data_IF_622109655969
#
_entry.id   IF_622109655969
#
_cell.length_a   1.000
_cell.length_b   1.000
_cell.length_c   1.000
_cell.angle_alpha   90.00
_cell.angle_beta   90.00
_cell.angle_gamma   90.00
#
_symmetry.space_group_name_H-M   'P 1'
#
loop_
_entity.id
_entity.type
_entity.pdbx_description
1 polymer ?
#
# COMPACT_ATOMS: atom_id res chain seq x y z
N UNK A 1 -9.39 -24.82 38.28
CA UNK A 1 -9.79 -24.66 36.49
C UNK A 1 -8.83 -25.02 35.37
N UNK A 2 -7.29 -25.86 35.54
CA UNK A 2 -6.35 -25.75 34.63
C UNK A 2 -5.63 -26.49 33.32
N UNK A 3 -6.22 -27.70 33.81
CA UNK A 3 -5.72 -28.57 32.96
C UNK A 3 -6.64 -29.30 31.58
N UNK A 4 -8.26 -29.21 31.91
CA UNK A 4 -9.30 -29.70 31.14
C UNK A 4 -9.16 -28.21 30.04
N UNK A 5 -9.20 -27.08 30.26
CA UNK A 5 -9.51 -26.30 29.55
C UNK A 5 -8.00 -26.32 28.38
N UNK A 6 -7.00 -26.49 29.12
CA UNK A 6 -5.54 -26.35 28.48
C UNK A 6 -5.34 -27.31 27.12
N UNK A 7 -6.11 -28.76 27.66
CA UNK A 7 -6.45 -29.78 26.92
C UNK A 7 -7.18 -29.50 25.79
N UNK A 8 -8.56 -28.84 26.26
CA UNK A 8 -9.42 -28.05 24.85
C UNK A 8 -8.80 -27.13 24.21
N UNK A 9 -8.10 -26.29 24.43
CA UNK A 9 -7.27 -25.16 23.71
C UNK A 9 -6.33 -25.92 22.53
N UNK A 10 -5.68 -26.60 23.55
CA UNK A 10 -4.73 -27.55 22.66
C UNK A 10 -5.32 -28.58 21.37
N UNK A 11 -6.03 -29.12 21.93
CA UNK A 11 -6.86 -29.61 20.76
C UNK A 11 -7.66 -29.15 19.53
N UNK A 12 -8.15 -27.95 19.96
CA UNK A 12 -8.81 -27.25 19.15
C UNK A 12 -7.91 -26.38 17.84
N UNK A 13 -6.76 -25.81 18.91
CA UNK A 13 -5.59 -25.55 17.87
C UNK A 13 -5.50 -26.65 16.93
N UNK A 14 -4.87 -27.75 17.35
CA UNK A 14 -4.25 -28.26 16.24
C UNK A 14 -5.35 -28.67 15.66
N UNK A 15 -6.76 -29.33 15.70
CA UNK A 15 -7.52 -29.77 14.49
C UNK A 15 -7.63 -28.26 13.75
N UNK A 16 -7.83 -26.94 14.13
CA UNK A 16 -7.89 -25.61 13.08
C UNK A 16 -6.85 -25.52 12.29
N UNK A 17 -5.29 -25.85 12.78
CA UNK A 17 -4.29 -25.74 12.11
C UNK A 17 -4.25 -26.81 10.82
N UNK A 18 -4.65 -28.40 11.78
CA UNK A 18 -4.84 -29.10 10.50
C UNK A 18 -5.94 -28.81 9.18
N UNK A 19 -6.77 -28.17 9.95
CA UNK A 19 -8.13 -28.19 8.56
C UNK A 19 -7.49 -26.39 7.48
N UNK A 20 -6.76 -25.50 8.12
CA UNK A 20 -6.05 -25.10 7.50
C UNK A 20 -5.25 -25.55 6.08
N UNK A 21 -4.35 -26.15 7.21
CA UNK A 21 -3.37 -26.85 5.81
C UNK A 21 -3.55 -27.28 5.13
N UNK A 22 -4.94 -28.09 4.74
CA UNK A 22 -5.84 -29.24 4.54
C UNK A 22 -5.79 -28.40 3.20
N UNK A 23 -7.09 -27.36 3.21
CA UNK A 23 -7.47 -26.06 2.65
C UNK A 23 -6.29 -25.89 1.84
N UNK A 24 -5.18 -25.16 1.95
CA UNK A 24 -4.14 -25.20 1.70
C UNK A 24 -3.78 -25.99 0.21
N UNK A 25 -3.61 -27.32 1.15
CA UNK A 25 -3.27 -28.31 0.30
C UNK A 25 -4.13 -28.81 -1.36
N UNK A 26 -5.65 -28.66 -0.37
CA UNK A 26 -6.29 -29.10 -1.77
C UNK A 26 -6.87 -27.96 -2.45
N UNK A 27 -5.57 -26.68 -2.27
CA UNK A 27 -6.00 -25.73 -3.34
C UNK A 27 -4.21 -25.06 -4.11
N UNK A 28 -3.97 -26.09 -3.92
CA UNK A 28 -2.36 -25.79 -4.42
C UNK A 28 -1.93 -24.34 -3.76
N UNK A 29 -1.74 -23.90 -2.61
CA UNK A 29 -2.04 -22.73 -1.74
C UNK A 29 -0.53 -22.71 -1.40
N UNK A 30 0.38 -23.59 -1.39
CA UNK A 30 1.47 -23.86 -0.35
C UNK A 30 2.71 -23.30 -1.02
N UNK A 31 2.67 -21.80 -1.48
CA UNK A 31 3.69 -21.24 -1.79
C UNK A 31 5.05 -20.83 -0.60
N UNK A 32 6.10 -21.22 -0.98
CA UNK A 32 7.25 -20.97 0.05
C UNK A 32 8.08 -20.14 -0.35
N UNK A 33 8.26 -19.85 -1.45
CA UNK A 33 9.31 -19.24 -2.20
C UNK A 33 8.85 -18.14 -3.59
N UNK A 34 9.39 -17.59 -3.68
CA UNK A 34 9.23 -16.33 -4.69
C UNK A 34 9.58 -17.06 -6.20
N UNK A 35 8.98 -16.71 -7.21
CA UNK A 35 9.21 -17.75 -8.39
C UNK A 35 9.13 -19.38 -8.61
N UNK A 36 9.14 -19.98 -7.68
CA UNK A 36 8.46 -21.63 -7.33
C UNK A 36 7.24 -21.40 -7.97
N UNK A 37 6.47 -22.60 -8.35
CA UNK A 37 5.60 -23.22 -9.00
C UNK A 37 4.47 -24.29 -7.79
N UNK A 38 3.82 -23.92 -7.50
CA UNK A 38 3.29 -25.20 -6.62
C UNK A 38 1.84 -25.27 -7.65
N UNK A 39 1.23 -26.72 -7.49
CA UNK A 39 0.39 -27.13 -8.43
C UNK A 39 0.64 -26.58 -9.88
N UNK A 40 1.96 -26.38 -10.12
CA UNK A 40 2.33 -26.09 -12.04
C UNK A 40 1.74 -24.49 -12.15
N UNK A 41 1.39 -23.65 -11.13
CA UNK A 41 1.32 -21.95 -10.98
C UNK A 41 1.86 -21.82 -10.26
N UNK A 42 2.72 -20.75 -10.88
CA UNK A 42 3.97 -19.56 -10.21
C UNK A 42 2.61 -18.57 -9.17
N UNK A 43 2.78 -18.30 -8.04
CA UNK A 43 2.53 -17.51 -7.24
C UNK A 43 0.85 -16.28 -7.95
N UNK A 44 1.46 -15.64 -8.85
CA UNK A 44 0.96 -14.67 -10.02
C UNK A 44 -0.03 -15.17 -10.16
N UNK A 45 -0.17 -16.26 -11.50
CA UNK A 45 -1.07 -17.32 -11.81
C UNK A 45 -1.98 -18.13 -11.01
N UNK A 46 -1.67 -18.52 -9.26
CA UNK A 46 -2.48 -18.54 -8.87
C UNK A 46 -2.96 -17.54 -8.06
N UNK A 47 -2.98 -16.23 -7.88
CA UNK A 47 -3.59 -15.36 -7.78
C UNK A 47 -4.61 -14.97 -8.38
N UNK A 48 -4.55 -15.20 -9.95
CA UNK A 48 -5.72 -15.41 -11.21
C UNK A 48 -6.87 -16.45 -11.23
N UNK A 49 -6.15 -17.45 -10.40
CA UNK A 49 -6.96 -18.92 -10.50
C UNK A 49 -8.11 -19.12 -9.66
N UNK A 50 -9.27 -19.95 -9.94
CA UNK A 50 -10.37 -20.43 -9.24
C UNK A 50 -10.09 -21.26 -7.76
N UNK A 51 -8.72 -21.52 -7.86
CA UNK A 51 -8.09 -22.36 -6.72
C UNK A 51 -7.77 -21.20 -5.68
N UNK A 52 -7.32 -20.23 -6.04
CA UNK A 52 -7.04 -19.23 -5.30
C UNK A 52 -8.46 -18.66 -4.52
N UNK A 53 -9.10 -18.54 -5.22
CA UNK A 53 -10.28 -17.82 -4.19
C UNK A 53 -11.18 -19.60 -3.57
N UNK A 54 -11.43 -20.17 -4.14
CA UNK A 54 -11.38 -21.62 -3.54
C UNK A 54 -10.65 -21.55 -2.01
N UNK A 55 -9.24 -21.54 -1.59
CA UNK A 55 -8.32 -21.22 -1.00
C UNK A 55 -9.26 -20.24 0.27
N UNK A 56 -9.10 -19.07 -0.29
CA UNK A 56 -9.41 -18.04 0.39
C UNK A 56 -10.98 -18.37 1.31
N UNK A 57 -11.68 -19.05 0.53
CA UNK A 57 -13.34 -19.06 1.14
C UNK A 57 -12.91 -20.32 2.04
N UNK A 58 -12.22 -21.14 2.20
CA UNK A 58 -12.16 -22.65 2.56
C UNK A 58 -11.40 -22.21 3.86
N UNK A 59 -10.04 -21.06 4.20
CA UNK A 59 -9.66 -20.73 4.98
C UNK A 59 -11.11 -19.80 5.84
N UNK A 60 -11.80 -19.14 4.99
CA UNK A 60 -12.79 -18.35 6.05
C UNK A 60 -13.85 -18.92 6.74
N UNK A 61 -14.10 -20.16 5.67
CA UNK A 61 -15.02 -21.48 6.82
C UNK A 61 -13.95 -22.05 7.97
N UNK A 62 -13.16 -22.12 7.56
CA UNK A 62 -12.51 -22.70 8.60
C UNK A 62 -12.14 -22.05 9.91
N UNK A 63 -11.76 -20.30 9.72
CA UNK A 63 -11.50 -19.62 10.62
C UNK A 63 -12.85 -19.07 11.40
N UNK A 64 -14.16 -18.88 11.37
CA UNK A 64 -15.26 -18.75 11.30
C UNK A 64 -15.55 -19.90 12.02
N UNK A 65 -15.34 -21.04 12.08
CA UNK A 65 -15.95 -22.39 12.43
C UNK A 65 -14.79 -22.60 13.61
N UNK A 66 -13.63 -22.11 13.81
CA UNK A 66 -12.64 -22.30 14.71
C UNK A 66 -12.77 -21.23 15.80
N UNK A 67 -13.48 -20.24 15.40
CA UNK A 67 -13.75 -19.11 16.49
C UNK A 67 -15.07 -19.72 17.16
N UNK A 68 -15.55 -20.20 16.57
CA UNK A 68 -17.24 -20.36 17.13
C UNK A 68 -16.85 -21.76 17.82
N UNK A 69 -16.21 -22.25 17.96
CA UNK A 69 -15.69 -23.67 18.69
C UNK A 69 -14.79 -22.95 20.01
N UNK A 70 -14.01 -22.03 19.77
CA UNK A 70 -13.25 -21.37 20.26
C UNK A 70 -13.97 -20.34 21.54
N UNK A 71 -15.70 -20.08 21.47
CA UNK A 71 -15.89 -19.20 22.03
C UNK A 71 -16.57 -17.42 21.50
N UNK A 72 -15.88 -17.38 20.52
CA UNK A 72 -16.12 -16.30 19.09
C UNK A 72 -17.21 -15.93 18.61
N UNK A 73 -17.29 -15.51 17.35
CA UNK A 73 -18.07 -15.16 16.94
C UNK A 73 -18.17 -15.45 14.86
N UNK A 74 -18.63 -16.01 14.39
CA UNK A 74 -18.35 -17.13 12.91
C UNK A 74 -17.57 -15.76 12.01
N UNK A 75 -18.30 -14.74 12.16
CA UNK A 75 -17.45 -13.39 10.96
C UNK A 75 -16.18 -12.99 11.44
N UNK A 76 -15.86 -13.10 12.66
CA UNK A 76 -14.27 -12.38 12.95
C UNK A 76 -13.34 -13.73 12.58
N UNK A 77 -13.89 -14.84 12.78
CA UNK A 77 -12.95 -15.81 12.73
C UNK A 77 -12.92 -16.15 11.15
N UNK A 78 -14.24 -15.72 10.30
CA UNK A 78 -14.17 -16.09 9.01
C UNK A 78 -13.50 -14.88 8.21
N UNK A 79 -13.25 -13.80 8.71
CA UNK A 79 -12.88 -12.91 8.09
C UNK A 79 -11.12 -13.14 8.00
N UNK A 80 -10.56 -13.54 9.80
CA UNK A 80 -9.44 -14.11 9.94
C UNK A 80 -9.20 -14.69 9.21
N UNK A 81 -9.55 -16.02 9.00
CA UNK A 81 -8.81 -16.90 8.05
C UNK A 81 -8.74 -17.05 6.86
N UNK A 82 -10.70 -15.96 5.88
CA UNK A 82 -10.20 -15.74 4.88
C UNK A 82 -8.92 -14.67 4.20
N UNK A 83 -9.16 -13.58 5.10
CA UNK A 83 -7.80 -12.61 4.66
C UNK A 83 -6.31 -13.00 5.10
N UNK A 84 -6.14 -13.62 5.38
CA UNK A 84 -4.72 -14.21 6.09
C UNK A 84 -4.33 -15.52 4.71
N UNK A 85 -5.47 -15.88 4.26
CA UNK A 85 -5.27 -16.91 3.12
C UNK A 85 -5.16 -15.51 1.85
N UNK A 86 -5.71 -14.78 1.79
CA UNK A 86 -5.81 -13.70 0.39
C UNK A 86 -4.48 -13.23 0.34
N UNK A 87 -3.62 -12.87 1.56
CA UNK A 87 -2.48 -11.89 1.59
C UNK A 87 -1.52 -12.77 1.51
N UNK A 88 -1.63 -14.15 1.71
CA UNK A 88 -0.23 -14.80 2.23
C UNK A 88 0.53 -15.03 0.75
N UNK A 89 -0.61 -14.98 -0.65
CA UNK A 89 0.64 -15.08 -1.84
C UNK A 89 1.50 -13.59 -2.43
N UNK A 90 0.74 -12.70 -1.71
CA UNK A 90 1.37 -11.20 -1.95
C UNK A 90 2.72 -11.01 -1.01
N UNK A 91 2.26 -11.60 0.11
CA UNK A 91 3.47 -11.63 1.20
C UNK A 91 4.81 -12.16 0.67
N UNK A 92 4.76 -12.85 -0.16
CA UNK A 92 5.89 -13.79 -0.41
C UNK A 92 6.04 -13.15 -2.10
N UNK A 93 5.51 -12.34 -2.55
CA UNK A 93 5.91 -11.57 -3.61
C UNK A 93 6.45 -9.97 -3.22
N UNK A 94 6.06 -9.96 -2.70
CA UNK A 94 6.48 -8.67 -1.50
C UNK A 94 8.13 -9.15 -0.56
N UNK A 95 8.18 -9.96 -0.69
CA UNK A 95 9.51 -10.46 0.20
C UNK A 95 9.77 -9.82 1.81
N UNK A 96 8.58 -10.29 2.53
CA UNK A 96 8.42 -9.94 3.54
C UNK A 96 8.63 -8.45 3.87
N UNK A 97 8.40 -7.31 3.21
CA UNK A 97 8.22 -6.13 3.39
C UNK A 97 7.15 -5.36 4.46
N UNK A 98 6.64 -6.33 4.35
CA UNK A 98 4.96 -5.70 5.24
C UNK A 98 4.81 -6.33 6.79
N UNK A 99 4.50 -5.41 7.59
CA UNK A 99 4.29 -5.65 9.25
C UNK A 99 3.14 -6.36 9.20
N UNK A 100 2.88 -7.71 9.60
CA UNK A 100 1.44 -8.42 9.62
C UNK A 100 0.70 -7.83 10.61
N UNK A 101 1.21 -7.22 11.82
CA UNK A 101 0.38 -6.18 13.11
C UNK A 101 -0.56 -5.07 12.37
N UNK A 102 0.07 -3.92 11.04
CA UNK A 102 -0.17 -2.71 10.69
C UNK A 102 -1.07 -3.75 9.56
N UNK A 103 -0.83 -4.77 7.95
CA UNK A 103 -1.86 -4.73 7.67
C UNK A 103 -3.25 -5.14 8.16
N UNK A 104 -3.15 -6.27 9.41
CA UNK A 104 -4.37 -7.15 10.17
C UNK A 104 -5.15 -5.75 10.66
N UNK A 105 -4.08 -5.09 11.25
CA UNK A 105 -5.14 -3.38 11.91
C UNK A 105 -5.71 -2.57 10.41
N UNK A 106 -5.07 -2.48 9.81
CA UNK A 106 -5.78 -1.63 8.77
C UNK A 106 -7.04 -2.27 8.29
N UNK A 107 -7.15 -3.50 7.82
CA UNK A 107 -8.19 -4.38 7.24
C UNK A 107 -9.30 -4.36 8.10
N UNK A 108 -9.40 -4.56 9.37
CA UNK A 108 -9.99 -4.32 10.42
C UNK A 108 -10.65 -3.01 10.27
N UNK A 109 -9.91 -2.54 10.34
CA UNK A 109 -10.61 -0.56 10.44
C UNK A 109 -11.34 -0.64 9.23
N UNK A 110 -10.81 -0.60 8.21
CA UNK A 110 -11.58 -0.72 7.09
C UNK A 110 -12.65 -1.51 6.94
N UNK A 111 -12.76 -2.72 6.94
CA UNK A 111 -14.22 -3.29 7.07
C UNK A 111 -15.32 -2.78 8.07
N UNK A 112 -14.31 -2.53 9.31
CA UNK A 112 -15.34 -1.95 10.28
C UNK A 112 -16.28 -0.26 9.70
N UNK A 113 -15.70 0.38 8.96
CA UNK A 113 -15.80 2.00 8.98
C UNK A 113 -16.71 1.84 7.55
N UNK A 114 -16.06 0.78 6.81
CA UNK A 114 -17.51 0.64 5.42
C UNK A 114 -18.55 -0.18 5.89
N UNK A 115 -18.69 -1.16 7.15
CA UNK A 115 -20.28 -1.46 7.99
C UNK A 115 -20.87 0.18 8.06
N UNK A 116 -20.14 0.53 9.56
CA UNK A 116 -20.78 1.89 9.35
C UNK A 116 -21.27 3.06 8.61
N UNK A 117 -20.62 2.63 7.16
CA UNK A 117 -21.06 3.88 6.40
C UNK A 117 -22.18 3.11 5.25
N UNK A 118 -22.82 1.76 5.62
CA UNK A 118 -23.48 1.02 4.90
C UNK A 118 -22.88 -0.04 4.01
N UNK A 119 -21.88 -0.20 3.68
CA UNK A 119 -21.27 -1.22 2.82
C UNK A 119 -21.04 -2.53 4.00
N UNK A 120 -20.52 -3.68 3.13
CA UNK A 120 -19.88 -4.38 3.53
C UNK A 120 -18.63 -4.50 4.18
N UNK A 121 -18.34 -5.23 5.14
CA UNK A 121 -16.95 -5.66 5.77
C UNK A 121 -15.48 -6.07 5.23
N UNK A 122 -16.68 -7.13 4.03
CA UNK A 122 -15.20 -7.75 3.14
C UNK A 122 -14.89 -6.62 2.18
N UNK A 123 -15.53 -5.90 1.56
CA UNK A 123 -15.61 -4.42 0.41
C UNK A 123 -14.55 -3.22 1.13
N UNK A 124 -14.76 -2.96 2.21
CA UNK A 124 -14.01 -2.03 2.89
C UNK A 124 -12.66 -2.86 3.71
N UNK A 125 -12.67 -4.48 4.17
CA UNK A 125 -11.14 -4.97 4.40
C UNK A 125 -10.58 -4.89 3.02
N UNK A 126 -10.79 -5.14 1.96
CA UNK A 126 -10.09 -5.22 0.34
C UNK A 126 -10.01 -3.94 0.42
N UNK A 127 -10.35 -2.95 0.51
CA UNK A 127 -10.06 -1.69 0.14
C UNK A 127 -9.23 -0.86 0.81
N UNK A 128 -8.95 -1.02 2.53
CA UNK A 128 -8.09 -1.18 3.15
C UNK A 128 -6.55 -2.10 3.27
N UNK A 129 -6.57 -3.19 3.06
CA UNK A 129 -5.58 -4.37 2.89
C UNK A 129 -5.14 -3.91 1.21
N UNK A 130 -5.65 -3.52 0.49
CA UNK A 130 -5.08 -3.36 -1.25
C UNK A 130 -4.53 -1.82 -0.64
N UNK A 131 -5.28 -0.99 -0.04
CA UNK A 131 -5.08 0.36 0.55
C UNK A 131 -3.47 0.33 1.37
N UNK A 132 -3.52 -0.39 1.89
CA UNK A 132 -1.96 -0.84 2.68
C UNK A 132 -1.24 -1.28 2.08
N UNK A 133 -1.27 -2.64 1.00
CA UNK A 133 -0.41 -3.11 0.00
C UNK A 133 0.13 -2.08 -0.93
N UNK A 134 -0.65 -1.63 -1.42
CA UNK A 134 -0.16 -0.18 -2.41
C UNK A 134 -0.52 1.04 -2.14
N UNK A 135 -0.23 1.66 -0.86
CA UNK A 135 0.29 3.19 -0.46
C UNK A 135 0.90 3.68 -1.33
N UNK A 136 0.56 4.92 -1.84
CA UNK A 136 1.67 5.59 -3.06
C UNK A 136 1.57 7.36 -3.11
N UNK A 137 2.86 7.63 -2.28
CA UNK A 137 3.19 8.33 -2.78
C UNK A 137 4.37 8.63 -4.22
N UNK A 138 4.50 9.09 -5.19
CA UNK A 138 5.22 8.90 -6.16
C UNK A 138 5.90 10.49 -6.33
N UNK A 139 7.06 10.44 -6.78
CA UNK A 139 8.03 11.14 -7.32
C UNK A 139 7.94 11.73 -8.50
N UNK A 140 7.13 12.44 -9.44
CA UNK A 140 7.29 12.48 -10.75
C UNK A 140 8.47 13.72 -11.23
N UNK A 141 8.89 13.37 -12.14
CA UNK A 141 10.06 14.02 -12.62
C UNK A 141 9.67 14.71 -14.13
N UNK A 142 10.73 15.32 -14.86
CA UNK A 142 10.11 16.01 -15.81
C UNK A 142 11.56 16.32 -16.51
N UNK A 143 11.85 15.98 -17.74
CA UNK A 143 12.68 16.40 -18.64
C UNK A 143 12.85 16.62 -20.04
N UNK A 144 12.84 18.01 -20.42
CA UNK A 144 13.01 18.53 -21.65
C UNK A 144 14.25 18.03 -22.93
N UNK A 145 14.65 16.99 -22.22
CA UNK A 145 16.42 16.59 -23.28
C UNK A 145 16.93 17.39 -23.24
N UNK A 146 17.25 18.39 -22.80
CA UNK A 146 18.62 19.08 -22.38
C UNK A 146 18.97 19.53 -20.75
N UNK A 147 17.96 19.70 -20.10
CA UNK A 147 18.00 19.43 -18.20
C UNK A 147 16.94 18.86 -17.67
N UNK A 148 17.22 18.24 -16.81
CA UNK A 148 16.02 17.44 -16.14
C UNK A 148 15.65 18.54 -14.83
N UNK A 149 14.29 19.19 -15.22
CA UNK A 149 14.22 20.86 -14.70
C UNK A 149 12.87 20.67 -13.66
N UNK A 150 12.42 19.97 -13.77
CA UNK A 150 11.66 20.26 -12.15
C UNK A 150 10.80 18.87 -11.62
N UNK A 151 10.65 18.66 -10.44
CA UNK A 151 10.18 17.89 -9.30
C UNK A 151 8.95 17.88 -8.89
N UNK A 152 8.18 17.16 -8.90
CA UNK A 152 6.58 16.92 -8.01
C UNK A 152 6.36 15.94 -7.40
N UNK A 153 5.79 15.64 -6.27
CA UNK A 153 4.94 15.18 -5.17
C UNK A 153 3.62 14.70 -5.63
N UNK A 154 3.51 13.81 -5.57
CA UNK A 154 1.46 13.43 -5.30
C UNK A 154 1.35 12.41 -4.64
N UNK A 155 0.90 12.50 -3.69
CA UNK A 155 0.12 11.54 -2.02
C UNK A 155 -1.18 11.35 -2.87
N UNK A 156 -1.79 9.72 -3.28
CA UNK A 156 -2.77 9.36 -3.70
C UNK A 156 -3.85 9.80 -2.04
N UNK A 157 -5.06 9.73 -2.38
CA UNK A 157 -5.87 10.45 -1.57
C UNK A 157 -7.28 9.29 -1.25
N UNK A 158 -7.36 8.77 0.49
CA UNK A 158 -7.76 8.20 0.64
C UNK A 158 -9.05 8.03 1.85
N UNK A 159 -9.53 7.35 2.75
CA UNK A 159 -10.89 7.53 3.60
C UNK A 159 -10.27 8.76 4.55
N UNK A 160 -10.75 9.86 4.92
CA UNK A 160 -10.57 10.76 5.09
C UNK A 160 -8.98 11.64 5.28
N UNK A 161 -8.80 11.88 4.24
CA UNK A 161 -7.34 12.56 3.34
C UNK A 161 -7.28 12.78 1.89
N UNK A 162 -7.54 13.60 1.55
CA UNK A 162 -7.26 13.86 0.28
C UNK A 162 -6.07 14.03 -0.12
N UNK A 163 -6.53 13.88 -1.96
CA UNK A 163 -4.75 13.76 -2.64
C UNK A 163 -4.57 15.05 -2.77
N UNK A 164 -3.21 14.63 -2.51
CA UNK A 164 -2.31 16.26 -2.50
C UNK A 164 -1.57 15.75 -3.97
N UNK A 165 -0.95 17.04 -4.58
CA UNK A 165 -0.08 17.07 -5.74
C UNK A 165 0.73 18.18 -5.01
N UNK A 166 1.72 18.69 -5.18
CA UNK A 166 2.50 19.02 -4.80
C UNK A 166 4.07 19.45 -6.02
N UNK A 167 3.66 20.78 -6.49
CA UNK A 167 4.24 21.50 -7.72
C UNK A 167 5.32 22.41 -7.50
N UNK A 168 6.25 22.26 -6.39
CA UNK A 168 6.91 23.63 -6.03
C UNK A 168 7.77 24.44 -6.77
N UNK A 169 7.63 25.44 -6.91
CA UNK A 169 7.67 27.04 -7.84
C UNK A 169 7.74 26.06 -9.65
N UNK A 170 6.50 25.59 -9.33
CA UNK A 170 6.19 25.05 -10.59
C UNK A 170 5.00 25.86 -11.40
N UNK A 171 4.88 25.53 -12.76
CA UNK A 171 3.87 26.51 -13.20
C UNK A 171 2.95 25.45 -14.19
N UNK A 172 2.42 24.34 -13.65
CA UNK A 172 1.23 23.49 -13.50
C UNK A 172 -0.08 24.53 -12.76
N UNK A 173 -1.11 24.84 -14.18
CA UNK A 173 -1.88 25.66 -13.95
C UNK A 173 -3.12 25.17 -13.12
N UNK A 174 -3.61 24.38 -12.36
CA UNK A 174 -4.51 23.51 -11.64
C UNK A 174 -4.47 24.46 -10.51
N UNK A 175 -6.11 24.81 -10.52
CA UNK A 175 -7.17 25.90 -9.72
C UNK A 175 -7.64 25.38 -8.54
N UNK A 176 -6.75 24.93 -7.81
CA UNK A 176 -7.03 23.78 -6.74
C UNK A 176 -6.61 23.85 -5.19
N UNK A 177 -7.01 25.44 -4.61
CA UNK A 177 -7.54 25.70 -3.17
C UNK A 177 -6.40 25.66 -2.33
N UNK A 178 -5.16 25.40 -2.16
CA UNK A 178 -4.03 25.21 -0.99
C UNK A 178 -3.44 26.26 -1.06
N UNK A 179 -2.61 26.10 -0.16
CA UNK A 179 -1.64 27.13 0.70
C UNK A 179 -0.05 27.17 -0.19
N UNK A 180 -0.02 27.19 -1.22
CA UNK A 180 1.48 27.49 -2.34
C UNK A 180 1.66 26.36 -2.81
N UNK A 181 1.60 25.65 -4.11
CA UNK A 181 2.72 24.90 -4.88
C UNK A 181 1.62 23.34 -4.70
N UNK A 182 0.77 23.47 -3.44
CA UNK A 182 0.68 22.10 -3.59
C UNK A 182 -1.25 22.38 -4.31
N UNK A 183 -1.75 21.43 -4.60
CA UNK A 183 -2.92 20.94 -5.22
C UNK A 183 -3.87 19.79 -4.44
N UNK A 184 -4.93 20.16 -3.86
CA UNK A 184 -5.63 19.46 -3.40
C UNK A 184 -7.37 18.22 -3.58
N UNK A 185 -7.56 17.70 -3.30
CA UNK A 185 -8.78 16.94 -3.42
C UNK A 185 -8.98 16.47 -5.34
N UNK A 186 -9.82 16.41 -5.68
CA UNK A 186 -10.23 16.47 -7.59
C UNK A 186 -9.26 16.71 -8.25
N UNK A 187 -8.69 17.79 -7.71
CA UNK A 187 -7.85 18.24 -9.06
C UNK A 187 -6.50 18.07 -8.63
N UNK A 188 -6.31 17.24 -7.88
CA UNK A 188 -4.57 16.65 -7.29
C UNK A 188 -4.73 15.30 -8.17
N UNK A 189 -4.59 15.47 -9.61
CA UNK A 189 -4.36 14.53 -10.42
C UNK A 189 -3.42 14.51 -11.14
N UNK A 190 -2.46 13.31 -11.22
CA UNK A 190 -1.25 13.32 -11.85
C UNK A 190 -1.20 12.96 -12.85
N UNK A 191 -2.84 12.40 -13.43
CA UNK A 191 -2.51 11.89 -15.08
C UNK A 191 -2.94 13.19 -15.50
N UNK A 192 -3.54 14.31 -15.19
CA UNK A 192 -3.83 15.96 -15.67
C UNK A 192 -2.26 16.00 -15.80
N UNK A 193 -1.65 16.21 -15.04
CA UNK A 193 -0.47 16.71 -14.57
C UNK A 193 0.89 16.04 -15.79
N UNK A 194 0.66 15.10 -15.63
CA UNK A 194 1.76 14.30 -16.38
C UNK A 194 1.26 14.94 -17.92
N UNK A 195 0.07 14.92 -18.25
CA UNK A 195 -0.61 15.44 -19.90
C UNK A 195 -0.28 16.30 -20.29
N UNK A 196 -0.30 17.18 -19.19
CA UNK A 196 0.16 18.86 -19.71
C UNK A 196 1.61 19.02 -19.60
N UNK A 197 2.35 18.23 -19.27
CA UNK A 197 3.68 18.55 -19.16
C UNK A 197 3.96 17.63 -20.81
N UNK A 198 3.77 16.40 -20.97
CA UNK A 198 3.77 16.12 -21.83
C UNK A 198 3.15 16.97 -23.81
N UNK A 199 2.48 17.75 -23.21
CA UNK A 199 2.00 18.39 -24.25
C UNK A 199 3.04 19.66 -24.40
N UNK A 200 3.85 19.98 -23.26
CA UNK A 200 4.46 21.15 -23.70
C UNK A 200 6.28 20.68 -23.70
N UNK A 201 6.20 19.27 -24.11
CA UNK A 201 7.18 18.64 -24.89
C UNK A 201 8.30 18.20 -23.68
N UNK A 202 7.81 18.09 -22.68
CA UNK A 202 8.35 17.24 -21.18
C UNK A 202 8.41 15.73 -21.55
N UNK A 203 9.20 14.97 -21.49
CA UNK A 203 9.28 13.39 -20.74
C UNK A 203 8.64 13.50 -19.19
N UNK A 204 7.88 12.81 -19.09
CA UNK A 204 7.32 12.73 -17.56
C UNK A 204 7.43 11.46 -16.84
N UNK A 205 8.43 11.40 -15.75
CA UNK A 205 8.33 9.82 -15.14
C UNK A 205 7.77 10.13 -14.09
N UNK A 206 7.08 9.02 -13.73
CA UNK A 206 6.83 8.85 -12.57
C UNK A 206 7.24 7.40 -11.44
N UNK A 207 7.95 7.58 -10.29
CA UNK A 207 8.69 6.74 -9.50
C UNK A 207 7.49 6.73 -8.44
N UNK A 208 7.03 5.72 -8.11
CA UNK A 208 6.24 5.50 -6.73
C UNK A 208 7.18 5.14 -5.72
N UNK A 209 6.82 5.31 -4.64
CA UNK A 209 7.88 5.45 -3.62
C UNK A 209 7.51 4.32 -2.86
N UNK A 210 6.55 3.72 -2.37
CA UNK A 210 5.92 2.32 -2.35
C UNK A 210 6.03 2.72 -0.50
N UNK A 211 5.52 4.03 -0.19
CA UNK A 211 5.22 4.11 1.15
C UNK A 211 4.04 3.66 1.61
N UNK A 212 4.19 3.50 3.41
CA UNK A 212 3.36 3.49 4.03
C UNK A 212 2.42 4.98 4.50
N UNK A 213 0.86 4.74 5.12
CA UNK A 213 -0.13 5.41 5.55
C UNK A 213 0.65 6.84 6.50
N UNK A 214 0.84 6.33 7.56
CA UNK A 214 1.88 7.14 8.41
C UNK A 214 3.18 8.31 7.37
N UNK A 215 3.73 7.19 6.57
CA UNK A 215 4.83 7.55 6.00
C UNK A 215 3.88 9.04 4.97
N UNK A 216 3.15 8.60 3.97
CA UNK A 216 2.62 9.65 3.32
C UNK A 216 1.74 10.64 4.13
N UNK A 217 1.24 10.44 5.04
CA UNK A 217 0.75 11.55 6.37
C UNK A 217 1.80 12.66 6.32
N UNK A 218 2.85 11.88 7.15
CA UNK A 218 4.11 12.78 7.09
C UNK A 218 4.66 13.52 5.61
N UNK A 219 4.57 12.84 4.60
CA UNK A 219 4.76 13.55 3.08
C UNK A 219 4.07 14.86 3.23
N UNK A 220 2.79 14.57 3.56
CA UNK A 220 1.40 15.91 3.38
C UNK A 220 1.47 16.81 4.28
N UNK A 221 2.19 16.66 5.89
CA UNK A 221 3.05 17.39 6.47
C UNK A 221 3.99 17.77 6.19
N UNK A 222 4.64 17.49 5.25
CA UNK A 222 5.61 18.23 5.40
C UNK A 222 5.33 18.83 4.16
N UNK A 223 4.89 18.80 3.12
CA UNK A 223 3.89 19.41 1.86
C UNK A 223 3.39 20.77 2.70
N UNK A 224 2.45 21.04 3.57
CA UNK A 224 1.88 21.71 4.08
C UNK A 224 2.94 22.76 5.01
N UNK A 225 3.65 22.00 5.36
CA UNK A 225 4.50 23.40 6.59
C UNK A 225 5.75 23.87 5.48
N UNK A 226 6.00 23.42 4.26
CA UNK A 226 6.96 23.68 3.26
C UNK A 226 6.63 24.90 2.57
N UNK A 227 5.06 24.60 2.58
CA UNK A 227 4.21 25.35 1.27
C UNK A 227 4.79 25.71 0.29
N UNK A 228 4.42 26.80 -0.56
CA UNK A 228 5.02 27.15 -1.48
C UNK A 228 6.44 27.96 -1.95
N UNK A 229 6.70 27.68 -3.25
CA UNK A 229 8.85 28.03 -2.86
C UNK A 229 8.67 28.72 -4.06
N UNK A 230 9.66 29.28 -4.20
CA UNK A 230 10.42 30.10 -5.26
C UNK A 230 10.81 29.15 -6.48
N UNK A 231 10.34 29.77 -7.83
CA UNK A 231 11.07 28.81 -8.79
C UNK A 231 12.48 28.58 -8.75
N UNK A 232 12.63 27.07 -9.47
CA UNK A 232 14.15 26.43 -9.07
C UNK A 232 14.50 25.77 -8.26
N UNK A 233 13.55 26.14 -6.96
CA UNK A 233 13.75 25.11 -5.65
C UNK A 233 13.04 23.85 -5.36
N UNK A 234 12.05 23.30 -6.81
CA UNK A 234 11.34 22.01 -6.93
C UNK A 234 12.04 20.93 -6.11
N UNK A 235 13.42 20.72 -6.61
CA UNK A 235 14.00 19.30 -6.01
C UNK A 235 14.61 19.35 -4.64
N UNK A 236 14.75 20.63 -4.28
CA UNK A 236 15.37 21.03 -2.70
C UNK A 236 14.25 20.63 -2.13
N UNK A 237 12.86 21.08 -2.62
CA UNK A 237 11.24 21.22 -1.39
C UNK A 237 10.78 19.53 -1.58
N UNK A 238 10.86 18.70 -2.84
CA UNK A 238 10.59 17.58 -2.74
C UNK A 238 11.48 16.50 -2.32
N UNK A 239 12.64 16.83 -1.98
CA UNK A 239 14.10 15.98 -1.02
C UNK A 239 13.23 16.55 0.42
N UNK A 240 13.10 17.90 0.99
CA UNK A 240 12.87 17.85 1.79
C UNK A 240 11.49 17.42 2.26
N UNK A 241 10.58 17.24 1.76
CA UNK A 241 9.55 16.32 2.07
C UNK A 241 9.65 15.02 2.32
N UNK A 242 10.42 14.22 1.80
CA UNK A 242 11.28 13.41 1.46
C UNK A 242 12.22 12.92 3.24
N UNK A 243 12.49 13.96 3.43
CA UNK A 243 14.60 13.65 4.13
C UNK A 243 14.06 13.24 5.44
N UNK A 244 12.65 12.63 6.26
CA UNK A 244 12.44 12.44 7.19
C UNK A 244 11.18 11.50 7.26
N UNK A 245 11.18 10.75 6.01
CA UNK A 245 10.03 9.79 5.44
C UNK A 245 11.02 8.50 5.48
N UNK A 246 10.31 7.23 6.52
CA UNK A 246 10.75 5.72 6.35
C UNK A 246 12.33 5.99 5.64
N UNK A 247 12.25 4.87 4.73
CA UNK A 247 13.42 4.50 3.93
C UNK A 247 14.24 5.76 2.96
N UNK A 248 13.97 6.87 3.60
CA UNK A 248 14.36 8.09 3.37
C UNK A 248 14.87 8.78 3.98
N UNK A 249 14.81 8.62 5.40
CA UNK A 249 15.15 9.13 6.48
C UNK A 249 16.85 9.44 6.11
N UNK A 250 17.52 10.78 5.84
CA UNK A 250 18.55 11.42 6.07
C UNK A 250 19.30 11.76 4.38
N UNK A 251 17.92 11.47 3.78
CA UNK A 251 18.43 12.02 1.95
C UNK A 251 19.08 13.17 1.90
N UNK A 252 20.02 13.76 1.19
CA UNK A 252 20.23 14.60 0.81
C UNK A 252 19.72 15.56 0.29
N UNK A 253 19.96 16.70 0.38
CA UNK A 253 19.04 17.80 -0.45
C UNK A 253 19.72 17.77 -1.86
N UNK A 254 18.78 17.68 -3.01
CA UNK A 254 19.29 17.65 -4.07
C UNK A 254 18.87 18.91 -4.85
N UNK A 255 19.87 19.71 -5.66
CA UNK A 255 19.40 21.09 -6.46
C UNK A 255 18.53 20.09 -7.75
N UNK A 256 19.57 19.27 -8.00
CA UNK A 256 18.89 19.08 -9.25
C UNK A 256 17.61 17.78 -9.05
N UNK A 257 16.75 17.68 -9.88
CA UNK A 257 15.46 16.38 -10.42
C UNK A 257 16.09 15.03 -10.27
N UNK A 258 16.97 15.19 -10.97
CA UNK A 258 17.56 13.93 -11.78
C UNK A 258 18.53 13.41 -10.62
N UNK A 259 19.30 14.23 -10.25
CA UNK A 259 20.09 13.51 -9.38
C UNK A 259 19.07 12.80 -8.19
N UNK A 260 18.03 13.71 -7.63
CA UNK A 260 17.24 13.12 -6.37
C UNK A 260 16.49 11.72 -7.29
N UNK A 261 15.94 12.08 -7.86
CA UNK A 261 15.42 10.50 -8.71
C UNK A 261 16.38 9.57 -8.52
N UNK A 262 17.65 9.74 -9.19
CA UNK A 262 18.55 8.52 -9.23
C UNK A 262 18.88 8.20 -7.49
N UNK A 263 19.12 8.93 -6.49
CA UNK A 263 18.94 8.85 -5.04
C UNK A 263 17.52 7.87 -4.60
N UNK A 264 16.39 8.46 -5.21
CA UNK A 264 15.64 7.56 -4.90
C UNK A 264 15.33 5.88 -5.66
N UNK A 265 15.51 5.97 -6.70
CA UNK A 265 15.81 4.95 -7.27
C UNK A 265 16.68 3.74 -6.98
N UNK A 266 18.00 4.41 -6.07
CA UNK A 266 18.80 3.89 -5.38
C UNK A 266 18.40 3.19 -3.89
N UNK A 267 17.32 3.98 -3.68
CA UNK A 267 17.11 3.69 -2.30
C UNK A 267 16.11 2.35 -2.43
N UNK A 268 15.07 2.81 -3.49
CA UNK A 268 13.88 1.61 -3.12
C UNK A 268 14.70 0.18 -4.23
N UNK A 269 15.67 0.49 -5.04
CA UNK A 269 16.39 -1.05 -5.26
C UNK A 269 17.13 -1.96 -4.51
N UNK A 270 17.46 -0.99 -3.76
CA UNK A 270 18.22 -1.66 -2.18
C UNK A 270 17.65 -2.66 -1.66
N UNK A 271 18.10 -4.08 -1.62
CA UNK A 271 17.60 -5.09 -1.02
C UNK A 271 17.64 -4.87 0.35
#
# INVERSE_FOLDING_TARGET
MGSTQTLKTLALTVATAGAFHEVGTLTDGHFTEAGKTVGGKTAGQYFASADYLKNVAGHAVVGGTASVLGGGDFASGALSGGFGAAVSPATILLNQRVPYTGLVTTVAVGGTASTLAGGTFEQGAMTAGLGYLFNNAALITLDNGYFSDHSALYVEGKEGREAVLYDPGGSYPSKGGGTGDAIYGSEADYNKYSEYWRNNGSNVTIDWLNTTESEDSLIVKNIETLGGRQPFTCALSTSACLSNVGKFNGIDSYFFPGNLRRRILDILNRK
#
